data_IF_033641548404
#
_entry.id   IF_033641548404
#
_cell.length_a   1.000
_cell.length_b   1.000
_cell.length_c   1.000
_cell.angle_alpha   90.00
_cell.angle_beta   90.00
_cell.angle_gamma   90.00
#
_symmetry.space_group_name_H-M   'P 1'
#
loop_
_entity.id
_entity.type
_entity.pdbx_description
1 polymer ?
#
# COMPACT_ATOMS: atom_id res chain seq x y z
N UNK A 1 30.80 -2.57 8.39
CA UNK A 1 30.02 -2.12 7.95
C UNK A 1 28.98 -2.48 6.76
N UNK A 2 29.54 -3.19 5.69
CA UNK A 2 29.19 -3.56 4.36
C UNK A 2 27.83 -4.81 5.16
N UNK A 3 28.14 -5.83 5.54
CA UNK A 3 27.47 -6.51 6.28
C UNK A 3 25.91 -6.09 7.37
N UNK A 4 26.53 -4.80 8.01
CA UNK A 4 25.33 -4.52 9.06
C UNK A 4 24.45 -3.57 7.56
N UNK A 5 24.33 -2.66 7.17
CA UNK A 5 23.75 -2.59 6.21
C UNK A 5 22.97 -3.23 5.45
N UNK A 6 23.23 -4.60 4.99
CA UNK A 6 22.38 -5.30 4.64
C UNK A 6 21.47 -5.50 4.93
N UNK A 7 22.17 -5.90 6.36
CA UNK A 7 21.22 -6.60 7.86
C UNK A 7 19.34 -5.74 8.25
N UNK A 8 20.36 -4.24 7.85
CA UNK A 8 19.29 -3.44 8.82
C UNK A 8 18.55 -2.79 7.05
N UNK A 9 18.62 -2.73 5.97
CA UNK A 9 18.23 -2.93 5.03
C UNK A 9 17.01 -4.05 4.52
N UNK A 10 17.18 -4.93 5.30
CA UNK A 10 16.59 -6.32 5.08
C UNK A 10 15.32 -6.31 6.27
N UNK A 11 15.87 -5.43 7.04
CA UNK A 11 14.59 -5.68 8.30
C UNK A 11 13.19 -4.92 7.72
N UNK A 12 12.41 -6.23 8.02
CA UNK A 12 10.90 -5.47 7.68
C UNK A 12 10.40 -4.90 8.90
N UNK A 13 10.28 -3.47 7.52
CA UNK A 13 9.73 -2.13 8.40
C UNK A 13 8.22 -1.95 8.23
N UNK A 14 7.60 -1.20 10.08
CA UNK A 14 6.38 -1.36 9.78
C UNK A 14 5.83 -0.10 9.47
N UNK A 15 4.80 -0.15 8.84
CA UNK A 15 3.49 1.23 8.50
C UNK A 15 3.87 1.99 9.45
N UNK A 16 3.77 3.68 8.97
CA UNK A 16 4.21 4.41 10.33
C UNK A 16 2.39 4.79 10.94
N UNK A 17 2.09 4.09 12.10
CA UNK A 17 1.47 4.20 12.51
C UNK A 17 0.63 5.35 13.23
N UNK A 18 1.60 6.25 13.29
CA UNK A 18 1.21 8.06 13.71
C UNK A 18 0.50 8.37 12.33
N UNK A 19 1.14 8.27 11.20
CA UNK A 19 1.20 8.89 9.85
C UNK A 19 -0.57 8.55 9.49
N UNK A 20 -1.06 7.33 9.72
CA UNK A 20 -1.92 6.18 9.53
C UNK A 20 -2.74 6.81 10.27
N UNK A 21 -2.78 7.11 11.57
CA UNK A 21 -3.61 8.05 12.27
C UNK A 21 -3.94 9.14 11.94
N UNK A 22 -2.80 10.13 11.56
CA UNK A 22 -3.32 11.48 11.21
C UNK A 22 -4.05 11.47 10.04
N UNK A 23 -3.90 10.58 9.08
CA UNK A 23 -4.99 10.86 7.72
C UNK A 23 -6.06 10.01 8.39
N UNK A 24 -6.37 9.07 8.99
CA UNK A 24 -7.39 8.40 9.61
C UNK A 24 -8.51 9.64 10.20
N UNK A 25 -7.86 10.74 10.99
CA UNK A 25 -8.20 11.97 11.27
C UNK A 25 -9.04 13.23 10.74
N UNK A 26 -8.11 12.75 9.86
CA UNK A 26 -8.49 13.85 8.75
C UNK A 26 -9.69 13.85 7.41
N UNK A 27 -10.12 12.20 7.71
CA UNK A 27 -10.47 11.61 6.66
C UNK A 27 -12.04 11.80 7.67
N UNK A 28 -12.16 11.61 9.13
CA UNK A 28 -13.50 11.95 9.34
C UNK A 28 -13.51 13.14 9.92
N UNK A 29 -12.60 13.76 9.72
CA UNK A 29 -13.18 15.37 9.82
C UNK A 29 -13.84 15.84 8.63
N UNK A 30 -13.06 15.20 7.45
CA UNK A 30 -13.56 16.36 6.26
C UNK A 30 -15.03 15.26 6.24
N UNK A 31 -15.30 14.34 6.68
CA UNK A 31 -16.25 13.97 6.16
C UNK A 31 -17.89 14.23 7.01
N UNK A 32 -17.57 14.89 7.79
CA UNK A 32 -18.74 15.26 8.60
C UNK A 32 -18.85 16.27 8.11
N UNK A 33 -18.07 17.02 7.84
CA UNK A 33 -18.36 18.71 7.00
C UNK A 33 -18.77 18.58 5.25
N UNK A 34 -18.11 17.36 4.98
CA UNK A 34 -18.28 17.11 3.38
C UNK A 34 -19.79 16.59 3.08
N UNK A 35 -20.04 15.46 3.44
CA UNK A 35 -21.57 15.34 4.00
C UNK A 35 -22.66 16.22 3.97
N UNK A 36 -22.67 16.93 5.07
CA UNK A 36 -23.35 18.15 5.66
C UNK A 36 -23.19 18.94 4.03
N UNK A 37 -22.60 19.13 3.61
CA UNK A 37 -22.62 20.21 2.24
C UNK A 37 -23.05 19.67 1.24
N UNK A 38 -22.73 18.51 0.81
CA UNK A 38 -23.67 17.40 -0.52
C UNK A 38 -24.72 17.62 0.12
N UNK A 39 -25.52 17.40 1.18
CA UNK A 39 -26.81 17.27 1.64
C UNK A 39 -27.71 18.93 1.27
N UNK A 40 -26.99 19.98 1.82
CA UNK A 40 -27.56 21.26 2.58
C UNK A 40 -27.00 21.83 1.14
N UNK A 41 -26.00 21.93 0.73
CA UNK A 41 -25.30 22.84 -0.67
C UNK A 41 -25.09 22.52 -1.90
N UNK A 42 -24.90 21.17 -1.89
CA UNK A 42 -24.67 20.67 -3.37
C UNK A 42 -26.12 19.74 -3.83
N UNK A 43 -27.33 19.75 -3.58
CA UNK A 43 -28.29 18.97 -3.83
C UNK A 43 -27.88 17.46 -4.12
N UNK A 44 -27.17 17.00 -2.96
CA UNK A 44 -27.42 15.83 -2.92
C UNK A 44 -26.27 14.58 -4.26
N UNK A 45 -25.51 15.62 -4.12
CA UNK A 45 -24.43 15.08 -5.21
C UNK A 45 -23.12 15.40 -4.81
N UNK A 46 -22.12 14.30 -5.55
CA UNK A 46 -20.76 14.45 -4.79
C UNK A 46 -19.91 15.31 -5.52
N UNK A 47 -19.11 16.42 -5.41
CA UNK A 47 -18.20 16.60 -5.68
C UNK A 47 -16.73 16.44 -5.06
N UNK A 48 -15.89 15.87 -6.38
CA UNK A 48 -14.74 15.34 -5.28
C UNK A 48 -13.62 16.55 -5.82
N UNK A 49 -13.97 17.60 -6.44
CA UNK A 49 -12.96 18.34 -6.34
C UNK A 49 -13.53 19.37 -4.94
N UNK A 50 -14.53 19.76 -4.54
CA UNK A 50 -14.76 20.02 -3.04
C UNK A 50 -14.35 19.07 -1.82
N UNK A 51 -13.99 17.63 -2.19
CA UNK A 51 -13.61 16.48 -1.01
C UNK A 51 -12.63 17.39 -0.98
N UNK A 52 -11.64 17.14 -2.19
CA UNK A 52 -10.20 18.41 -1.76
C UNK A 52 -9.71 18.63 -0.94
N UNK A 53 -11.32 20.04 -0.82
CA UNK A 53 -10.97 21.36 0.06
C UNK A 53 -11.11 21.13 0.97
N UNK A 54 -12.12 19.78 1.92
CA UNK A 54 -12.33 19.56 2.48
C UNK A 54 -11.17 18.68 3.58
N UNK A 55 -10.65 17.83 2.61
CA UNK A 55 -9.46 17.09 3.08
C UNK A 55 -8.49 17.89 3.38
N UNK A 56 -8.03 18.96 2.56
CA UNK A 56 -6.78 20.30 2.83
C UNK A 56 -7.15 21.15 4.40
N UNK A 57 -8.48 21.48 4.20
CA UNK A 57 -8.88 21.96 5.40
C UNK A 57 -8.51 21.43 7.08
N UNK A 58 -8.94 19.88 6.56
CA UNK A 58 -8.71 18.91 8.09
C UNK A 58 -7.36 18.90 8.14
N UNK A 59 -6.56 18.71 7.26
CA UNK A 59 -5.24 18.20 7.57
C UNK A 59 -4.56 19.68 8.89
N UNK A 60 -5.10 19.85 10.10
CA UNK A 60 -4.71 20.96 10.43
C UNK A 60 -3.27 20.46 11.45
N UNK A 61 -2.95 19.44 11.43
CA UNK A 61 -1.20 19.22 11.57
C UNK A 61 -0.23 19.14 10.88
N UNK A 62 -0.17 20.09 9.42
CA UNK A 62 0.34 19.88 8.61
C UNK A 62 1.52 18.89 8.37
N UNK A 63 0.41 17.54 8.00
CA UNK A 63 0.49 16.22 7.53
C UNK A 63 1.43 16.25 6.17
N UNK A 64 2.51 16.07 5.67
CA UNK A 64 3.01 16.00 4.61
C UNK A 64 2.70 15.03 3.87
N UNK A 65 1.43 15.34 3.32
CA UNK A 65 0.46 15.25 2.71
C UNK A 65 -0.47 15.60 1.28
N UNK A 66 -0.91 15.58 0.01
CA UNK A 66 -1.49 16.54 -0.44
C UNK A 66 -2.54 15.76 -1.22
N UNK A 67 -3.60 16.16 -1.20
CA UNK A 67 -4.65 15.81 -1.82
C UNK A 67 -4.99 16.11 -3.24
N UNK A 68 -4.91 15.32 -4.27
CA UNK A 68 -5.66 16.15 -5.83
C UNK A 68 -6.81 15.44 -6.22
N UNK A 69 -7.38 16.02 -7.38
CA UNK A 69 -8.33 15.47 -8.24
C UNK A 69 -7.99 15.17 -9.39
N UNK A 70 -7.94 13.81 -9.99
CA UNK A 70 -7.96 13.37 -11.25
C UNK A 70 -9.50 13.44 -12.17
N UNK A 71 -9.60 14.22 -13.07
CA UNK A 71 -10.95 14.09 -13.78
C UNK A 71 -10.86 12.90 -15.20
N UNK A 72 -9.16 12.47 -15.49
CA UNK A 72 -9.41 11.49 -16.43
C UNK A 72 -9.82 10.02 -16.06
N UNK A 73 -10.88 9.61 -17.43
CA UNK A 73 -10.92 8.16 -17.31
C UNK A 73 -10.29 7.15 -16.71
N UNK A 74 -10.54 6.23 -15.59
CA UNK A 74 -9.45 5.08 -15.19
C UNK A 74 -9.56 3.90 -16.59
N UNK A 75 -8.58 3.08 -16.51
CA UNK A 75 -9.10 1.89 -17.42
C UNK A 75 -9.73 0.86 -16.66
N UNK A 76 -9.09 0.78 -15.24
CA UNK A 76 -9.62 0.32 -14.29
C UNK A 76 -10.62 0.94 -13.26
N UNK A 77 -12.11 0.74 -13.80
CA UNK A 77 -13.47 1.39 -12.90
C UNK A 77 -13.01 1.25 -11.42
N UNK A 78 -12.70 -0.04 -10.86
CA UNK A 78 -12.77 0.40 -9.00
C UNK A 78 -11.16 1.23 -8.60
N UNK A 79 -10.35 1.73 -9.59
CA UNK A 79 -9.62 2.22 -9.07
C UNK A 79 -9.70 3.74 -8.87
N UNK A 80 -10.12 4.23 -7.14
CA UNK A 80 -10.99 4.64 -6.79
C UNK A 80 -9.57 6.32 -6.91
N UNK A 81 -8.29 5.78 -6.58
CA UNK A 81 -7.30 6.65 -5.38
C UNK A 81 -6.09 5.48 -5.90
N UNK A 82 -4.93 6.29 -6.10
CA UNK A 82 -3.70 6.25 -5.86
C UNK A 82 -2.44 6.90 -5.35
N UNK A 83 -1.45 6.24 -5.11
CA UNK A 83 -0.83 7.36 -3.94
C UNK A 83 0.56 7.36 -4.55
N UNK A 84 1.61 8.24 -3.72
CA UNK A 84 2.96 7.95 -4.24
C UNK A 84 3.71 8.65 -3.35
N UNK A 85 4.65 7.86 -2.48
CA UNK A 85 5.52 8.19 -1.25
C UNK A 85 6.67 9.15 -2.20
N UNK A 86 7.40 10.13 -1.78
CA UNK A 86 8.19 10.82 -2.59
C UNK A 86 9.16 11.28 -1.16
N UNK A 87 10.40 11.83 -1.76
CA UNK A 87 11.38 12.06 -0.70
C UNK A 87 12.36 13.15 -1.50
N UNK A 88 12.07 14.57 -1.02
CA UNK A 88 13.15 15.44 -1.11
C UNK A 88 14.18 15.85 -0.68
N UNK A 89 15.76 16.55 -0.20
CA UNK A 89 16.58 16.92 0.33
C UNK A 89 16.02 18.29 1.22
N UNK A 90 14.99 18.34 0.60
CA UNK A 90 14.74 20.05 1.31
C UNK A 90 13.66 20.14 1.96
N UNK A 91 12.31 19.32 1.19
CA UNK A 91 10.99 19.03 1.63
C UNK A 91 10.83 18.32 2.92
N UNK A 92 11.94 17.08 2.79
CA UNK A 92 11.52 15.58 3.60
C UNK A 92 10.80 14.86 2.78
N UNK A 93 9.87 13.71 3.55
CA UNK A 93 9.21 12.62 2.82
C UNK A 93 7.75 13.06 2.94
N UNK A 94 7.31 13.30 1.40
CA UNK A 94 5.42 13.76 1.29
C UNK A 94 4.97 12.94 0.34
N UNK A 95 3.02 12.38 0.78
CA UNK A 95 2.59 11.57 0.15
C UNK A 95 1.48 12.39 -0.99
N UNK A 96 1.61 11.91 -2.12
CA UNK A 96 0.47 12.94 -3.01
C UNK A 96 -0.62 11.52 -2.98
N UNK A 97 -1.88 12.26 -2.96
CA UNK A 97 -3.12 11.30 -2.85
C UNK A 97 -3.68 11.40 -4.16
N UNK A 98 -3.87 10.73 -5.57
CA UNK A 98 -4.72 11.20 -6.47
C UNK A 98 -6.21 10.61 -6.15
N UNK A 99 -7.11 11.54 -6.01
CA UNK A 99 -8.84 10.84 -6.29
C UNK A 99 -8.80 10.66 -7.66
N UNK A 100 -9.96 10.00 -8.26
CA UNK A 100 -10.23 9.42 -9.36
C UNK A 100 -11.45 9.75 -9.44
N UNK A 101 -11.86 11.16 -10.04
CA UNK A 101 -13.44 11.39 -9.86
C UNK A 101 -14.31 10.65 -10.60
N UNK A 102 -13.91 10.63 -11.85
CA UNK A 102 -14.89 9.52 -12.44
C UNK A 102 -15.20 8.35 -11.72
N UNK A 103 -14.34 7.30 -11.41
CA UNK A 103 -14.65 6.58 -10.93
C UNK A 103 -15.57 6.28 -9.68
N UNK A 104 -15.30 7.45 -8.51
CA UNK A 104 -15.81 7.91 -7.54
C UNK A 104 -17.41 8.67 -7.48
N UNK A 105 -17.53 9.54 -8.27
CA UNK A 105 -19.24 9.90 -8.31
C UNK A 105 -19.93 8.95 -8.54
N UNK A 106 -21.04 9.57 -7.49
CA UNK A 106 -22.36 8.52 -7.78
C UNK A 106 -21.73 7.02 -6.93
N UNK A 107 -20.69 7.06 -6.26
CA UNK A 107 -20.51 5.50 -5.47
C UNK A 107 -19.69 5.65 -4.54
N UNK A 108 -19.66 7.13 -4.03
CA UNK A 108 -18.99 7.44 -2.90
C UNK A 108 -19.74 7.29 -1.93
N UNK A 109 -18.94 6.62 -0.95
CA UNK A 109 -19.32 6.13 0.60
C UNK A 109 -17.86 6.27 1.18
N UNK A 110 -17.89 7.24 2.36
CA UNK A 110 -16.51 7.28 3.25
C UNK A 110 -15.83 6.00 3.38
N UNK A 111 -16.75 4.80 4.34
CA UNK A 111 -16.05 3.83 5.03
C UNK A 111 -15.16 2.90 3.84
N UNK A 112 -15.71 2.75 2.59
CA UNK A 112 -14.99 2.03 1.06
C UNK A 112 -14.02 3.10 1.19
N UNK A 113 -14.21 4.53 0.76
CA UNK A 113 -12.73 5.62 0.16
C UNK A 113 -11.85 5.32 1.39
N UNK A 114 -12.63 5.95 3.05
CA UNK A 114 -11.39 5.16 3.93
C UNK A 114 -10.49 4.18 4.07
N UNK A 115 -11.06 2.77 3.97
CA UNK A 115 -10.45 1.50 3.77
C UNK A 115 -9.55 1.46 2.62
N UNK A 116 -9.84 2.15 1.19
CA UNK A 116 -9.02 2.05 0.46
C UNK A 116 -7.49 3.21 0.39
N UNK A 117 -8.06 4.11 1.58
CA UNK A 117 -6.55 5.06 1.33
C UNK A 117 -6.10 4.73 2.30
N UNK A 118 -6.63 4.23 3.25
CA UNK A 118 -5.81 3.72 4.56
C UNK A 118 -5.05 2.75 4.31
N UNK A 119 -5.44 1.42 3.62
CA UNK A 119 -5.08 0.29 2.62
C UNK A 119 -3.57 1.09 1.84
N UNK A 120 -3.57 1.88 0.85
CA UNK A 120 -2.76 2.85 0.48
C UNK A 120 -1.81 3.55 1.31
N UNK A 121 -2.16 3.94 2.03
CA UNK A 121 -1.12 4.86 3.05
C UNK A 121 -0.35 4.33 3.45
N UNK A 122 -0.90 2.70 4.66
CA UNK A 122 -0.12 1.93 4.97
C UNK A 122 0.99 1.14 3.67
N UNK A 123 0.49 1.43 2.62
CA UNK A 123 1.74 1.12 1.78
C UNK A 123 3.05 2.11 1.90
N UNK A 124 2.10 3.03 1.59
CA UNK A 124 3.41 4.12 0.84
C UNK A 124 4.05 4.49 2.06
N UNK A 125 3.88 4.57 3.58
CA UNK A 125 4.21 4.70 4.75
C UNK A 125 5.60 3.49 5.02
N UNK A 126 5.28 2.50 4.71
CA UNK A 126 6.51 1.40 4.10
C UNK A 126 7.75 2.28 3.59
N UNK A 127 7.41 2.73 2.48
CA UNK A 127 8.39 3.80 1.65
C UNK A 127 9.10 4.49 2.30
N UNK A 128 8.41 5.36 2.80
CA UNK A 128 8.95 6.33 3.86
C UNK A 128 9.61 5.74 4.98
N UNK A 129 9.49 4.41 5.75
CA UNK A 129 10.33 4.67 7.03
C UNK A 129 11.63 3.69 6.04
N UNK A 130 11.53 3.10 4.51
CA UNK A 130 12.52 2.64 3.85
C UNK A 130 13.31 3.82 3.69
N UNK A 131 12.68 5.05 2.96
CA UNK A 131 13.72 6.00 2.86
C UNK A 131 14.47 6.89 3.69
N UNK A 132 13.75 6.72 5.04
CA UNK A 132 14.62 7.07 6.41
C UNK A 132 15.65 6.19 7.07
N UNK A 133 15.48 5.17 6.69
CA UNK A 133 16.78 4.08 6.94
C UNK A 133 17.69 4.21 5.71
N UNK A 134 17.31 4.63 4.56
CA UNK A 134 18.54 4.76 3.57
C UNK A 134 19.24 6.00 3.70
N UNK A 135 18.45 7.31 4.04
CA UNK A 135 18.92 8.58 4.16
C UNK A 135 19.37 8.99 3.08
N UNK A 136 20.01 10.43 3.12
CA UNK A 136 20.08 11.12 1.63
C UNK A 136 21.38 10.61 0.69
N UNK A 137 22.30 9.85 1.35
CA UNK A 137 22.95 8.78 0.38
C UNK A 137 22.66 8.00 -0.14
N UNK A 138 22.15 7.17 0.46
CA UNK A 138 21.08 5.85 0.32
C UNK A 138 20.28 6.29 -1.41
N UNK A 139 19.65 7.88 -0.53
CA UNK A 139 18.49 8.12 -1.74
C UNK A 139 19.30 8.32 -3.18
N UNK A 140 20.03 9.25 -2.76
CA UNK A 140 21.13 9.49 -3.95
C UNK A 140 21.42 8.63 -5.38
N UNK A 141 21.47 7.55 -5.03
CA UNK A 141 22.48 6.53 -5.45
C UNK A 141 21.30 5.31 -5.55
N UNK A 142 19.85 5.32 -4.98
CA UNK A 142 18.88 4.03 -5.19
C UNK A 142 18.07 4.44 -6.14
N UNK A 143 17.36 3.56 -7.14
CA UNK A 143 16.84 3.55 -8.46
C UNK A 143 16.19 2.68 -8.02
N UNK A 144 14.61 3.17 -7.78
CA UNK A 144 13.01 2.13 -7.76
C UNK A 144 12.85 1.33 -8.70
N UNK A 145 12.27 0.40 -8.75
CA UNK A 145 11.60 -0.64 -9.84
C UNK A 145 10.92 0.43 -10.60
N UNK A 146 9.62 1.04 -10.59
CA UNK A 146 9.59 2.15 -10.75
C UNK A 146 10.26 2.92 -11.84
N UNK A 147 11.97 3.46 -11.49
CA UNK A 147 11.98 4.13 -12.30
C UNK A 147 13.21 3.26 -13.21
N UNK A 148 13.05 2.20 -13.02
CA UNK A 148 14.29 1.31 -13.24
C UNK A 148 13.11 0.36 -15.06
N UNK A 149 11.56 0.29 -14.67
CA UNK A 149 10.93 0.23 -15.51
C UNK A 149 10.06 1.41 -16.34
N UNK A 150 10.39 2.55 -16.25
CA UNK A 150 10.38 3.44 -16.62
C UNK A 150 11.04 3.79 -18.01
N UNK A 151 12.61 3.71 -17.64
CA UNK A 151 13.86 3.33 -18.53
C UNK A 151 13.79 2.25 -19.37
N UNK A 152 13.09 1.40 -18.96
CA UNK A 152 13.60 0.00 -20.08
C UNK A 152 12.04 0.28 -21.12
N UNK A 153 11.00 0.85 -20.55
CA UNK A 153 9.46 1.09 -21.46
C UNK A 153 10.29 2.42 -22.44
N UNK A 154 10.75 3.36 -22.26
CA UNK A 154 11.63 4.30 -23.03
C UNK A 154 12.63 3.38 -23.88
N UNK A 155 13.54 2.66 -23.50
CA UNK A 155 14.77 1.75 -24.44
C UNK A 155 13.70 0.50 -25.58
N UNK A 156 11.96 1.00 -25.60
CA UNK A 156 11.20 0.07 -26.34
C UNK A 156 11.53 -1.44 -25.60
N UNK A 157 11.42 -1.23 -23.85
CA UNK A 157 10.68 -2.57 -23.21
C UNK A 157 9.19 -2.29 -23.59
N UNK A 158 8.58 -3.33 -23.24
CA UNK A 158 7.14 -3.42 -23.10
C UNK A 158 6.44 -3.57 -21.80
N UNK A 159 5.25 -3.09 -21.19
CA UNK A 159 4.57 -2.76 -20.08
C UNK A 159 4.82 -4.48 -19.15
N UNK A 160 4.95 -5.24 -19.33
CA UNK A 160 5.34 -6.51 -18.70
C UNK A 160 6.48 -6.64 -18.29
N UNK A 161 7.57 -5.51 -19.17
CA UNK A 161 9.12 -5.62 -18.91
C UNK A 161 9.12 -4.17 -17.52
N UNK A 162 8.13 -3.62 -17.41
CA UNK A 162 7.63 -2.66 -16.80
C UNK A 162 7.43 -3.00 -15.30
N UNK A 163 6.41 -3.61 -15.41
CA UNK A 163 5.78 -4.35 -14.23
C UNK A 163 6.65 -5.84 -13.26
N UNK A 164 7.62 -6.08 -14.56
CA UNK A 164 8.50 -7.56 -14.06
C UNK A 164 9.29 -6.19 -13.24
N UNK A 165 9.92 -5.51 -13.57
CA UNK A 165 11.13 -4.29 -12.93
C UNK A 165 10.66 -3.87 -11.75
N UNK A 166 9.96 -3.49 -11.71
CA UNK A 166 8.30 -2.76 -10.33
C UNK A 166 8.84 -4.40 -9.13
N UNK A 167 8.02 -4.97 -9.65
CA UNK A 167 7.57 -5.91 -8.62
C UNK A 167 9.08 -7.03 -8.41
N UNK A 168 9.89 -6.78 -8.67
CA UNK A 168 11.24 -7.06 -8.72
C UNK A 168 11.80 -6.59 -7.69
N UNK A 169 11.49 -5.01 -7.06
CA UNK A 169 12.00 -4.14 -6.30
C UNK A 169 11.59 -4.91 -4.70
N UNK A 170 13.17 -4.93 -3.94
CA UNK A 170 13.03 -5.55 -2.82
C UNK A 170 12.13 -4.55 -1.71
N UNK A 171 11.82 -3.01 -1.93
CA UNK A 171 11.21 -2.01 -1.22
C UNK A 171 9.49 -2.50 -1.97
N UNK A 172 9.36 -2.59 -2.81
CA UNK A 172 7.90 -3.03 -3.44
C UNK A 172 7.60 -4.60 -2.96
N UNK A 173 8.39 -5.48 -2.83
CA UNK A 173 8.05 -6.37 -2.60
C UNK A 173 8.03 -6.62 -0.68
N UNK A 174 8.16 -5.85 -0.26
CA UNK A 174 8.26 -5.85 1.39
C UNK A 174 6.32 -5.11 1.08
N UNK A 175 6.18 -3.74 0.59
CA UNK A 175 5.16 -3.21 1.17
C UNK A 175 4.15 -4.05 0.35
N UNK A 176 4.18 -4.57 -0.83
CA UNK A 176 3.10 -5.57 -1.37
C UNK A 176 2.85 -6.44 -0.18
N UNK A 177 4.21 -7.36 0.12
CA UNK A 177 3.96 -8.46 1.40
C UNK A 177 3.13 -8.08 2.15
N UNK A 178 2.88 -6.81 2.91
CA UNK A 178 2.21 -6.27 3.92
C UNK A 178 0.83 -6.19 3.04
N UNK A 179 0.63 -5.98 2.21
CA UNK A 179 -1.04 -5.94 2.01
C UNK A 179 -1.31 -7.10 1.53
N UNK A 180 -0.66 -8.34 0.90
CA UNK A 180 -1.13 -9.21 0.76
C UNK A 180 -1.11 -10.00 2.31
N UNK A 181 -0.68 -9.35 3.56
CA UNK A 181 -1.01 -10.02 4.47
C UNK A 181 -2.55 -9.56 4.76
N UNK A 182 -2.75 -8.49 4.87
CA UNK A 182 -3.91 -7.97 4.84
C UNK A 182 -5.20 -8.72 4.12
N UNK A 183 -5.03 -8.61 2.99
CA UNK A 183 -5.95 -9.45 1.90
C UNK A 183 -6.24 -10.60 2.49
N UNK A 184 -5.16 -11.86 3.20
CA UNK A 184 -5.46 -12.98 3.91
C UNK A 184 -6.19 -12.56 5.22
N UNK A 185 -5.62 -12.02 6.00
CA UNK A 185 -5.92 -11.52 7.22
C UNK A 185 -7.95 -11.04 7.44
N UNK A 186 -8.26 -10.56 6.17
CA UNK A 186 -9.25 -10.07 5.61
C UNK A 186 -11.00 -11.85 5.29
N UNK A 187 -9.98 -12.61 5.11
CA UNK A 187 -10.61 -13.80 4.68
C UNK A 187 -10.86 -14.20 5.85
N UNK A 188 -11.69 -15.46 5.77
CA UNK A 188 -12.84 -16.15 7.25
C UNK A 188 -11.57 -17.23 7.73
N UNK A 189 -10.33 -17.64 6.98
CA UNK A 189 -9.39 -18.48 7.84
C UNK A 189 -8.26 -18.35 7.17
N UNK A 190 -7.22 -17.24 7.67
CA UNK A 190 -6.23 -16.72 7.20
C UNK A 190 -4.78 -17.97 7.30
N UNK A 191 -4.96 -18.79 8.21
CA UNK A 191 -3.99 -19.85 8.76
C UNK A 191 -4.25 -20.57 7.76
N UNK A 192 -5.40 -21.08 7.19
CA UNK A 192 -5.47 -22.12 5.71
C UNK A 192 -5.30 -21.32 4.42
N UNK A 193 -5.52 -20.04 3.89
CA UNK A 193 -4.96 -19.44 3.19
C UNK A 193 -3.42 -19.27 2.84
N UNK A 194 -3.05 -18.65 4.28
CA UNK A 194 -1.56 -18.90 4.00
C UNK A 194 -0.62 -19.94 3.70
N UNK A 195 -1.21 -21.27 4.26
CA UNK A 195 -0.86 -22.48 4.06
C UNK A 195 -1.10 -22.69 2.60
N UNK A 196 -2.03 -22.16 1.50
CA UNK A 196 -2.58 -22.74 0.35
C UNK A 196 -2.80 -21.89 -0.53
N UNK A 197 -1.75 -20.23 -0.62
CA UNK A 197 -2.48 -19.49 -1.80
C UNK A 197 -2.20 -19.36 -2.91
N UNK A 198 -1.96 -20.54 -3.12
CA UNK A 198 -2.61 -20.50 -4.71
C UNK A 198 -3.73 -21.04 -4.84
N UNK A 199 -4.17 -22.05 -4.09
CA UNK A 199 -5.59 -22.06 -3.87
C UNK A 199 -6.94 -21.05 -3.87
N UNK A 200 -6.40 -19.96 -3.17
CA UNK A 200 -6.87 -18.46 -2.86
C UNK A 200 -7.01 -17.43 -3.99
N UNK A 201 -5.93 -17.66 -5.38
CA UNK A 201 -5.05 -16.87 -6.08
C UNK A 201 -5.90 -16.05 -6.56
N UNK A 202 -7.50 -16.26 -6.71
CA UNK A 202 -8.38 -15.21 -7.42
C UNK A 202 -8.90 -14.47 -6.19
N UNK A 203 -8.99 -14.84 -5.05
CA UNK A 203 -9.59 -14.16 -3.78
C UNK A 203 -8.20 -13.10 -3.15
N UNK A 204 -6.98 -13.08 -3.53
CA UNK A 204 -6.34 -12.69 -3.64
C UNK A 204 -5.47 -11.41 -4.55
N UNK A 205 -6.01 -10.30 -4.37
CA UNK A 205 -5.29 -9.44 -5.41
C UNK A 205 -3.95 -9.26 -5.63
N UNK A 206 -3.71 -8.98 -4.25
CA UNK A 206 -1.87 -8.40 -4.51
C UNK A 206 -1.36 -9.91 -5.62
N UNK A 207 -1.27 -11.02 -4.81
CA UNK A 207 -0.92 -12.82 -4.85
C UNK A 207 -1.23 -12.57 -6.65
N UNK A 208 -2.32 -12.48 -6.85
CA UNK A 208 -2.66 -12.58 -8.52
C UNK A 208 -1.83 -11.60 -9.02
N UNK A 209 -1.95 -10.54 -8.67
CA UNK A 209 -0.67 -9.35 -9.54
C UNK A 209 0.63 -10.27 -9.97
N UNK A 210 1.36 -10.68 -8.39
CA UNK A 210 2.44 -11.45 -8.59
C UNK A 210 2.48 -12.19 -10.14
N UNK A 211 1.09 -13.07 -9.64
CA UNK A 211 1.38 -14.88 -10.00
C UNK A 211 1.01 -14.55 -11.77
N UNK A 212 0.59 -13.22 -12.42
CA UNK A 212 0.34 -13.19 -13.22
C UNK A 212 2.13 -12.43 -14.14
N UNK A 213 2.54 -11.91 -13.31
CA UNK A 213 4.37 -11.95 -13.56
C UNK A 213 5.27 -13.16 -13.95
N UNK A 214 5.20 -13.71 -12.58
CA UNK A 214 6.13 -14.41 -12.09
C UNK A 214 5.88 -15.79 -11.53
N UNK A 215 6.51 -16.77 -12.26
CA UNK A 215 5.84 -18.49 -12.18
C UNK A 215 5.56 -18.62 -10.53
N UNK A 216 5.01 -19.39 -9.85
CA UNK A 216 4.67 -19.75 -7.88
C UNK A 216 5.76 -20.21 -7.57
N UNK A 217 6.68 -20.69 -7.98
CA UNK A 217 8.01 -21.07 -7.36
C UNK A 217 9.14 -20.44 -7.12
N UNK A 218 9.04 -18.69 -7.84
CA UNK A 218 10.02 -17.63 -8.28
C UNK A 218 10.64 -17.49 -7.01
N UNK A 219 11.64 -16.91 -7.14
CA UNK A 219 12.53 -15.99 -5.67
C UNK A 219 11.06 -14.81 -5.19
N UNK A 220 11.15 -13.99 -6.47
CA UNK A 220 9.95 -13.01 -5.99
C UNK A 220 8.75 -13.59 -5.22
N UNK A 221 7.54 -14.49 -5.71
CA UNK A 221 7.08 -15.21 -4.92
C UNK A 221 7.44 -15.55 -3.55
N UNK A 222 8.27 -16.40 -3.47
CA UNK A 222 8.75 -16.67 -2.22
C UNK A 222 9.21 -15.58 -1.36
N UNK A 223 9.50 -14.38 -1.79
CA UNK A 223 9.80 -13.21 -1.17
C UNK A 223 8.89 -12.63 -0.31
N UNK A 224 7.65 -12.41 -1.51
CA UNK A 224 6.09 -11.76 -1.37
C UNK A 224 5.39 -12.76 0.02
N UNK A 225 5.42 -14.02 -0.38
CA UNK A 225 5.06 -15.15 0.79
C UNK A 225 5.65 -15.02 2.24
N UNK A 226 7.14 -14.02 2.03
CA UNK A 226 7.51 -14.42 3.45
C UNK A 226 7.39 -13.17 3.97
N UNK A 227 7.65 -12.03 3.51
CA UNK A 227 7.02 -10.54 4.24
C UNK A 227 5.60 -10.67 4.63
N UNK A 228 4.36 -11.25 3.79
CA UNK A 228 3.15 -11.53 3.64
C UNK A 228 3.30 -12.40 5.48
N UNK A 229 3.79 -13.30 5.44
CA UNK A 229 3.80 -14.90 6.51
C UNK A 229 3.92 -13.42 7.50
N UNK A 230 4.85 -12.94 7.39
CA UNK A 230 6.09 -12.08 8.72
C UNK A 230 4.48 -10.72 9.01
N UNK A 231 4.06 -9.99 8.15
CA UNK A 231 3.18 -9.11 8.83
C UNK A 231 2.02 -9.85 9.31
N UNK A 232 1.05 -10.68 8.45
CA UNK A 232 0.06 -11.72 8.95
C UNK A 232 0.05 -12.24 10.95
N UNK A 233 1.20 -12.34 10.61
CA UNK A 233 2.08 -12.71 12.32
C UNK A 233 1.20 -11.70 13.22
N UNK A 234 1.90 -10.30 12.28
CA UNK A 234 1.80 -9.49 13.59
C UNK A 234 0.13 -9.06 13.39
N UNK A 235 -0.78 -8.75 12.44
CA UNK A 235 -1.97 -8.52 12.58
C UNK A 235 -2.48 -9.72 13.18
N UNK A 236 -2.79 -10.73 13.25
CA UNK A 236 -2.61 -11.86 13.85
C UNK A 236 -3.39 -11.80 15.63
N UNK A 237 -1.99 -11.26 15.91
CA UNK A 237 -1.66 -11.10 17.46
C UNK A 237 -2.03 -9.44 17.84
N UNK A 238 -2.64 -8.75 16.99
CA UNK A 238 -3.57 -7.36 16.85
C UNK A 238 -4.70 -7.73 17.21
N UNK A 239 -5.21 -9.29 16.79
CA UNK A 239 -6.42 -9.53 16.83
C UNK A 239 -6.83 -10.41 18.11
N UNK A 240 -5.80 -10.35 18.83
CA UNK A 240 -5.53 -10.98 20.13
C UNK A 240 -5.75 -12.56 19.84
N UNK A 241 -5.26 -13.33 18.97
CA UNK A 241 -4.89 -14.90 18.87
C UNK A 241 -4.48 -14.99 20.04
N UNK A 242 -4.75 -15.97 20.43
CA UNK A 242 -3.18 -16.60 21.56
C UNK A 242 -1.87 -17.11 20.93
N UNK A 243 -1.15 -17.38 21.66
CA UNK A 243 0.08 -17.41 21.53
C UNK A 243 0.21 -18.73 20.75
N UNK A 244 -0.19 -20.24 21.35
CA UNK A 244 0.08 -21.24 20.93
C UNK A 244 -0.79 -21.86 19.36
N UNK A 245 -1.33 -21.13 19.31
CA UNK A 245 -2.06 -20.66 17.61
C UNK A 245 -1.11 -20.07 16.90
N UNK A 246 -0.47 -18.98 17.32
CA UNK A 246 0.31 -17.96 16.54
C UNK A 246 1.52 -18.94 16.55
N UNK A 247 2.10 -19.82 17.55
CA UNK A 247 3.55 -20.77 17.21
C UNK A 247 3.06 -21.71 16.17
N UNK A 248 2.18 -22.53 16.55
CA UNK A 248 1.46 -23.44 15.48
C UNK A 248 1.00 -22.82 13.92
N UNK A 249 0.51 -21.95 13.75
CA UNK A 249 0.64 -20.85 12.77
C UNK A 249 2.21 -20.61 12.18
N UNK A 250 3.12 -20.58 12.59
CA UNK A 250 4.96 -19.95 12.55
C UNK A 250 5.50 -21.09 12.18
N UNK A 251 5.19 -22.31 12.73
CA UNK A 251 5.99 -23.29 12.57
C UNK A 251 5.18 -24.18 11.23
N UNK A 252 4.01 -23.73 10.57
CA UNK A 252 3.41 -24.17 9.57
C UNK A 252 4.16 -23.62 8.63
N UNK A 253 4.40 -22.15 8.56
CA UNK A 253 5.01 -21.59 7.02
C UNK A 253 6.25 -21.66 7.18
N UNK A 254 7.00 -22.06 8.19
CA UNK A 254 8.20 -22.30 7.91
C UNK A 254 8.88 -23.14 7.08
N UNK A 255 7.68 -24.47 6.41
CA UNK A 255 7.68 -25.36 5.35
C UNK A 255 7.54 -24.86 4.47
N UNK A 256 6.81 -24.04 4.53
CA UNK A 256 6.85 -23.43 2.72
C UNK A 256 7.36 -22.53 2.35
N UNK A 257 7.99 -21.29 3.29
CA UNK A 257 9.25 -20.32 2.44
C UNK A 257 10.57 -21.01 2.34
N UNK A 258 11.08 -22.45 2.70
CA UNK A 258 11.92 -23.30 2.22
C UNK A 258 12.07 -22.95 0.59
#
# INVERSE_FOLDING_TARGET
>A
MKGEFKRIAEARLAPDKDFIQGLDDILKGADADYEEWVQEENNGRDDIEELIDFLDANNMNEMPIAFHCNNEERADPNEWASAVADWTSDGGKHVDVILHARNIEGYYNLEDMREVLLKMIAHETIHFNQYDHMGKEGMASYKSGHQKGTELKAKGGTERDWMRSYLRDKHEIMAYGRDLAVDIADMKNPQEVMRNVEGFKNELPVYQRYRHIFDKNAPQIKALLKYASQYLTDLLKEKEIDDAELNEFKESIKRIIK
#
